data_IF_980214562728
#
_entry.id   IF_980214562728
#
_cell.length_a   1.000
_cell.length_b   1.000
_cell.length_c   1.000
_cell.angle_alpha   90.00
_cell.angle_beta   90.00
_cell.angle_gamma   90.00
#
_symmetry.space_group_name_H-M   'P 1'
#
loop_
_entity.id
_entity.type
_entity.pdbx_description
1 polymer ?
#
# COMPACT_ATOMS: atom_id res chain seq x y z
N UNK A 1 -39.20 -32.51 -29.22
CA UNK A 1 -39.05 -33.12 -27.93
C UNK A 1 -37.78 -31.98 -27.12
N UNK A 2 -37.92 -31.35 -26.30
CA UNK A 2 -36.72 -30.95 -25.56
C UNK A 2 -36.48 -31.60 -24.48
N UNK A 3 -35.16 -31.83 -23.87
CA UNK A 3 -34.97 -33.45 -23.06
C UNK A 3 -35.20 -32.00 -21.85
N UNK A 4 -35.59 -32.61 -21.28
CA UNK A 4 -35.70 -31.92 -19.76
C UNK A 4 -34.60 -31.25 -19.41
N UNK A 5 -32.83 -31.89 -19.35
CA UNK A 5 -32.10 -31.28 -18.84
C UNK A 5 -31.74 -29.84 -19.69
N UNK A 6 -32.12 -29.42 -21.08
CA UNK A 6 -31.76 -28.14 -21.68
C UNK A 6 -32.93 -27.40 -21.19
N UNK A 7 -33.99 -27.48 -20.85
CA UNK A 7 -35.13 -26.36 -19.86
C UNK A 7 -34.59 -26.17 -18.40
N UNK A 8 -33.93 -26.96 -17.56
CA UNK A 8 -33.22 -26.60 -16.21
C UNK A 8 -31.78 -25.72 -16.98
N UNK A 9 -31.48 -26.18 -17.64
CA UNK A 9 -30.23 -25.45 -17.97
C UNK A 9 -30.48 -23.70 -18.35
N UNK A 10 -31.46 -23.82 -19.14
CA UNK A 10 -31.77 -22.41 -19.33
C UNK A 10 -32.63 -21.47 -17.94
N UNK A 11 -33.06 -22.54 -17.44
CA UNK A 11 -33.76 -21.94 -15.98
C UNK A 11 -32.43 -21.17 -15.47
N UNK A 12 -31.80 -22.29 -15.34
CA UNK A 12 -30.30 -21.41 -14.32
C UNK A 12 -29.45 -20.19 -15.12
N UNK A 13 -29.39 -20.40 -16.58
CA UNK A 13 -28.75 -19.37 -16.92
C UNK A 13 -29.41 -17.85 -16.83
N UNK A 14 -31.19 -18.29 -17.24
CA UNK A 14 -32.10 -16.89 -16.84
C UNK A 14 -32.18 -16.39 -15.34
N UNK A 15 -31.63 -17.35 -14.26
CA UNK A 15 -31.54 -17.23 -13.26
C UNK A 15 -30.17 -15.86 -12.45
N UNK A 16 -29.06 -16.59 -13.38
CA UNK A 16 -27.70 -15.85 -13.33
C UNK A 16 -28.15 -14.63 -14.14
N UNK A 17 -28.54 -14.09 -15.00
CA UNK A 17 -29.19 -13.07 -16.04
C UNK A 17 -29.69 -11.91 -15.22
N UNK A 18 -31.00 -12.58 -13.97
CA UNK A 18 -32.08 -11.56 -13.57
C UNK A 18 -31.04 -11.58 -12.54
N UNK A 19 -29.88 -11.88 -11.74
CA UNK A 19 -28.91 -11.58 -10.45
C UNK A 19 -27.78 -10.36 -10.99
N UNK A 20 -27.54 -10.43 -11.86
CA UNK A 20 -26.76 -8.78 -12.98
C UNK A 20 -27.67 -8.02 -13.11
N UNK A 21 -29.04 -8.16 -13.08
CA UNK A 21 -29.39 -6.57 -13.18
C UNK A 21 -30.33 -6.06 -11.54
N UNK A 22 -29.99 -6.67 -10.59
CA UNK A 22 -30.07 -6.19 -9.48
C UNK A 22 -28.92 -5.26 -9.23
N UNK A 23 -27.74 -4.97 -9.83
CA UNK A 23 -26.61 -4.69 -9.33
C UNK A 23 -26.62 -3.33 -9.90
N UNK A 24 -27.84 -2.73 -10.80
CA UNK A 24 -28.12 -1.54 -11.23
C UNK A 24 -28.66 -0.19 -10.27
N UNK A 25 -28.80 -0.77 -9.14
CA UNK A 25 -29.30 0.65 -7.96
C UNK A 25 -27.66 1.05 -7.51
N UNK A 26 -27.81 2.48 -7.15
CA UNK A 26 -26.90 3.01 -6.94
C UNK A 26 -26.91 2.99 -5.09
N UNK A 27 -25.55 1.69 -4.78
CA UNK A 27 -25.65 1.24 -3.98
C UNK A 27 -24.92 2.30 -2.85
N UNK A 28 -25.75 3.30 -1.89
CA UNK A 28 -25.80 3.92 -1.56
C UNK A 28 -24.45 3.82 -0.60
N UNK A 29 -23.59 4.91 -0.26
CA UNK A 29 -22.06 4.66 0.13
C UNK A 29 -22.53 3.52 1.32
N UNK A 30 -21.52 2.46 1.37
CA UNK A 30 -20.90 2.02 1.72
C UNK A 30 -19.66 2.61 2.12
N UNK A 31 -19.52 3.78 3.30
CA UNK A 31 -18.00 4.09 3.31
C UNK A 31 -17.16 3.24 3.68
N UNK A 32 -16.10 2.49 2.15
CA UNK A 32 -15.49 1.98 2.35
C UNK A 32 -14.41 2.87 3.18
N UNK A 33 -14.04 3.02 4.46
CA UNK A 33 -12.77 2.71 4.56
C UNK A 33 -11.95 2.23 4.78
N UNK A 34 -11.48 2.27 2.71
CA UNK A 34 -10.30 1.60 1.96
C UNK A 34 -9.48 2.62 2.74
N UNK A 35 -8.65 1.87 3.62
CA UNK A 35 -7.30 2.55 4.62
C UNK A 35 -6.23 2.25 3.73
N UNK A 36 -6.27 3.34 2.71
CA UNK A 36 -5.68 3.07 1.24
C UNK A 36 -4.10 3.22 1.51
N UNK A 37 -3.71 2.31 2.26
CA UNK A 37 -1.93 2.47 2.85
C UNK A 37 -0.99 2.48 1.83
N UNK A 38 -1.54 2.55 0.45
CA UNK A 38 -0.36 2.60 -0.80
C UNK A 38 -1.38 3.85 -1.66
N UNK A 39 -2.18 3.85 -1.87
CA UNK A 39 -2.45 4.81 -2.84
C UNK A 39 -2.73 6.50 -2.54
N UNK A 40 -2.88 6.70 -1.50
CA UNK A 40 -2.46 8.05 -0.42
C UNK A 40 -1.28 8.42 -0.40
N UNK A 41 -0.61 7.02 -0.02
CA UNK A 41 0.70 7.77 0.63
C UNK A 41 1.82 7.64 -1.32
N UNK A 42 1.10 6.86 -2.11
CA UNK A 42 2.26 7.01 -3.25
C UNK A 42 1.40 7.72 -4.53
N UNK A 43 0.17 8.00 -4.92
CA UNK A 43 -0.42 8.17 -6.31
C UNK A 43 -1.15 9.60 -6.07
N UNK A 44 -1.21 10.26 -4.60
CA UNK A 44 -1.68 11.73 -4.77
C UNK A 44 0.01 13.07 -4.95
N UNK A 45 -0.23 13.33 -6.21
CA UNK A 45 1.28 14.20 -6.52
C UNK A 45 0.56 15.78 -5.82
N UNK A 46 -1.08 15.61 -5.26
CA UNK A 46 -1.77 16.64 -4.75
C UNK A 46 -1.04 16.93 -3.19
N UNK A 47 -0.79 16.20 -2.72
CA UNK A 47 -0.28 16.35 -0.64
C UNK A 47 1.23 16.48 -1.01
N UNK A 48 2.05 16.41 -2.28
CA UNK A 48 3.25 16.69 -2.41
C UNK A 48 3.56 18.04 -3.44
N UNK A 49 2.75 17.97 -4.28
CA UNK A 49 3.03 19.27 -5.04
C UNK A 49 2.51 20.54 -4.73
N UNK A 50 1.54 20.43 -3.74
CA UNK A 50 0.86 21.48 -2.75
C UNK A 50 1.26 21.80 -1.86
N UNK A 51 3.09 21.14 -1.66
CA UNK A 51 4.58 21.60 -1.00
C UNK A 51 5.20 22.32 -1.66
N UNK A 52 5.07 22.48 -3.05
CA UNK A 52 6.18 23.46 -3.79
C UNK A 52 5.31 24.60 -4.47
N UNK A 53 4.05 25.34 -3.95
CA UNK A 53 3.46 26.09 -4.64
C UNK A 53 3.99 27.37 -3.51
N UNK A 54 3.87 27.16 -2.07
CA UNK A 54 4.31 28.41 -1.60
C UNK A 54 5.48 27.81 -0.39
N UNK A 55 6.21 28.77 -0.40
CA UNK A 55 7.00 28.35 0.44
C UNK A 55 7.07 29.53 1.90
N UNK A 56 5.11 29.11 2.27
CA UNK A 56 4.62 29.33 3.29
C UNK A 56 5.01 28.36 4.30
N UNK A 57 6.19 28.82 5.36
CA UNK A 57 6.41 28.39 6.46
C UNK A 57 5.71 28.13 7.80
N UNK A 58 4.65 29.00 7.53
CA UNK A 58 3.83 29.12 8.67
C UNK A 58 3.16 28.56 9.76
N UNK A 59 2.16 27.88 9.09
CA UNK A 59 1.07 26.84 9.71
C UNK A 59 0.57 25.02 8.81
N UNK A 60 2.00 24.60 8.91
CA UNK A 60 1.61 23.48 8.39
C UNK A 60 2.46 22.31 9.62
N UNK A 61 1.09 21.48 9.73
CA UNK A 61 1.60 20.63 10.76
C UNK A 61 2.90 19.73 10.84
N UNK A 62 3.69 20.26 11.61
CA UNK A 62 4.73 19.20 11.28
C UNK A 62 4.72 17.69 10.97
N UNK A 63 3.73 17.07 11.41
CA UNK A 63 3.64 15.79 10.94
C UNK A 63 3.04 15.61 9.24
N UNK A 64 3.11 16.54 8.60
CA UNK A 64 3.04 16.35 7.14
C UNK A 64 4.08 16.57 6.25
N UNK A 65 4.64 17.67 7.05
CA UNK A 65 6.47 17.56 6.84
C UNK A 65 7.38 16.49 6.56
N UNK A 66 7.56 16.24 8.08
CA UNK A 66 7.91 14.37 8.69
C UNK A 66 7.14 13.52 7.51
N UNK A 67 6.35 13.35 7.19
CA UNK A 67 5.35 11.99 6.25
C UNK A 67 5.74 12.11 4.75
N UNK A 68 6.17 13.13 4.37
CA UNK A 68 6.51 13.77 2.63
C UNK A 68 8.17 13.56 2.56
N UNK A 69 9.37 13.76 3.89
CA UNK A 69 10.62 13.40 4.37
C UNK A 69 10.39 11.72 3.58
N UNK A 70 9.80 11.56 4.98
CA UNK A 70 10.06 9.69 5.21
C UNK A 70 9.54 9.15 3.83
N UNK A 71 8.25 9.31 2.40
CA UNK A 71 8.44 8.89 1.55
C UNK A 71 9.12 8.69 0.74
N UNK A 72 9.59 10.01 0.34
CA UNK A 72 10.94 10.60 -0.49
C UNK A 72 12.18 9.26 -0.22
N UNK A 73 12.51 9.48 1.34
CA UNK A 73 13.74 7.87 1.67
C UNK A 73 12.96 6.77 1.28
N UNK A 74 12.05 6.36 1.89
CA UNK A 74 11.72 5.27 1.48
C UNK A 74 11.82 4.60 -0.08
N UNK A 75 11.14 5.62 -0.77
CA UNK A 75 10.95 5.18 -2.42
C UNK A 75 12.47 4.95 -2.55
N UNK A 76 13.92 6.02 -2.08
CA UNK A 76 14.94 5.61 -2.75
C UNK A 76 15.75 5.13 -1.83
N UNK A 77 15.42 4.25 -0.59
CA UNK A 77 15.71 3.15 0.01
C UNK A 77 15.37 2.02 -0.77
N UNK A 78 14.20 1.92 -1.17
CA UNK A 78 13.46 0.58 -1.34
C UNK A 78 14.58 0.27 -2.90
N UNK A 79 14.49 1.41 -4.15
CA UNK A 79 15.27 1.51 -5.03
C UNK A 79 16.97 0.81 -4.95
N UNK A 80 17.75 1.23 -3.66
CA UNK A 80 18.62 1.15 -3.12
C UNK A 80 18.66 -0.50 -2.80
N UNK A 81 17.75 -1.07 -2.21
CA UNK A 81 17.51 -2.38 -1.52
C UNK A 81 17.65 -3.40 -2.99
N UNK A 82 17.16 -3.04 -3.88
CA UNK A 82 16.94 -4.13 -5.29
C UNK A 82 17.91 -3.98 -5.95
N UNK A 83 19.15 -2.66 -5.62
CA UNK A 83 20.32 -2.93 -6.68
C UNK A 83 21.20 -4.08 -5.84
N UNK A 84 20.92 -3.58 -4.42
CA UNK A 84 22.00 -4.42 -3.50
C UNK A 84 22.10 -5.88 -3.78
N UNK A 85 20.29 -6.38 -4.18
CA UNK A 85 20.12 -7.94 -4.06
C UNK A 85 20.13 -8.20 -5.44
N UNK A 86 20.43 -7.30 -6.83
CA UNK A 86 20.97 -7.41 -7.79
C UNK A 86 22.09 -7.99 -7.92
N UNK A 87 23.25 -6.68 -7.14
CA UNK A 87 24.75 -6.91 -7.52
C UNK A 87 25.19 -8.08 -6.38
N UNK A 88 24.52 -8.32 -5.31
CA UNK A 88 25.30 -9.48 -3.99
C UNK A 88 24.65 -10.88 -4.79
N UNK A 89 23.61 -10.80 -5.98
CA UNK A 89 23.47 -11.73 -6.55
C UNK A 89 24.39 -12.40 -7.73
N UNK A 90 24.06 -11.21 -8.82
CA UNK A 90 25.24 -11.42 -9.36
C UNK A 90 26.45 -12.05 -9.34
N UNK A 91 27.32 -11.28 -7.51
CA UNK A 91 28.80 -11.69 -7.28
C UNK A 91 28.40 -13.08 -6.92
N UNK A 92 27.26 -13.74 -6.31
CA UNK A 92 27.05 -15.19 -6.07
C UNK A 92 27.17 -16.03 -7.10
N UNK A 93 26.27 -15.60 -8.46
CA UNK A 93 26.96 -16.47 -9.53
C UNK A 93 27.67 -16.26 -10.23
N UNK A 94 28.53 -15.53 -10.21
CA UNK A 94 29.69 -15.15 -10.89
C UNK A 94 31.13 -15.91 -10.10
N UNK A 95 30.85 -16.78 -9.00
CA UNK A 95 31.38 -16.81 -8.07
C UNK A 95 32.50 -18.43 -7.82
N UNK A 96 31.52 -19.22 -9.33
CA UNK A 96 32.31 -20.36 -10.09
C UNK A 96 32.71 -21.44 -8.64
N UNK A 97 32.16 -21.94 -7.87
CA UNK A 97 32.17 -22.70 -7.17
C UNK A 97 33.43 -22.49 -6.20
N UNK A 98 34.10 -21.45 -6.17
CA UNK A 98 34.82 -20.74 -4.83
C UNK A 98 34.37 -20.63 -3.95
N UNK A 99 34.50 -21.36 -2.81
CA UNK A 99 33.89 -21.34 -1.36
C UNK A 99 33.94 -20.01 -0.62
N UNK A 100 35.24 -19.59 -1.03
CA UNK A 100 35.84 -18.28 -0.29
C UNK A 100 34.90 -16.98 -1.10
N UNK A 101 34.50 -16.62 -2.31
CA UNK A 101 33.63 -16.12 -3.02
C UNK A 101 32.35 -16.38 -2.60
N UNK A 102 31.92 -17.24 -2.72
CA UNK A 102 30.52 -17.47 -2.55
C UNK A 102 29.78 -17.16 -0.92
N UNK A 103 30.74 -17.56 -0.25
CA UNK A 103 30.59 -16.85 0.97
C UNK A 103 31.01 -15.41 1.68
N UNK A 104 31.37 -14.80 0.44
CA UNK A 104 31.83 -13.50 0.59
C UNK A 104 30.46 -12.92 -0.02
N UNK A 105 29.92 -13.29 -0.27
CA UNK A 105 28.69 -13.17 -1.78
C UNK A 105 27.20 -13.55 -0.66
N UNK A 106 27.79 -14.42 0.16
CA UNK A 106 26.43 -14.67 0.94
C UNK A 106 26.11 -13.66 2.43
N UNK A 107 27.52 -13.05 2.71
CA UNK A 107 27.61 -12.27 3.60
C UNK A 107 26.47 -10.74 3.04
N UNK A 108 27.37 -10.56 2.34
CA UNK A 108 26.55 -9.13 1.30
C UNK A 108 25.21 -9.45 0.84
N UNK A 109 24.60 -10.72 0.82
CA UNK A 109 23.19 -11.06 0.39
C UNK A 109 22.50 -10.94 1.79
N UNK A 110 22.93 -11.39 2.73
CA UNK A 110 22.37 -11.81 4.41
C UNK A 110 22.03 -9.75 5.23
N UNK A 111 23.29 -9.19 5.05
CA UNK A 111 23.32 -8.08 5.03
C UNK A 111 22.40 -6.69 3.94
N UNK A 112 22.49 -6.95 3.10
CA UNK A 112 21.13 -6.35 2.03
C UNK A 112 19.94 -6.37 2.61
N UNK A 113 19.55 -8.29 2.93
CA UNK A 113 17.93 -8.75 3.12
C UNK A 113 18.13 -7.84 4.87
N UNK A 114 18.82 -8.12 5.76
CA UNK A 114 18.40 -7.50 7.35
C UNK A 114 18.44 -6.29 6.98
N UNK A 115 18.88 -5.13 5.97
CA UNK A 115 18.85 -3.66 5.59
C UNK A 115 17.03 -3.84 5.18
N UNK A 116 17.03 -4.51 4.79
CA UNK A 116 15.51 -4.20 4.02
C UNK A 116 14.10 -5.10 5.00
N UNK A 117 14.90 -5.51 6.05
CA UNK A 117 13.69 -6.28 6.90
C UNK A 117 14.02 -4.74 7.92
N UNK A 118 14.91 -4.26 8.69
CA UNK A 118 14.90 -3.19 9.39
C UNK A 118 13.83 -2.19 8.65
N UNK A 119 14.01 -1.63 7.62
CA UNK A 119 13.12 -0.59 6.83
C UNK A 119 11.61 -1.56 7.14
N UNK A 120 11.27 -2.62 6.88
CA UNK A 120 9.57 -2.69 7.03
C UNK A 120 9.05 -3.13 8.33
N UNK A 121 10.37 -3.00 9.45
CA UNK A 121 9.90 -3.34 10.80
C UNK A 121 9.75 -1.72 11.06
N UNK A 122 10.68 -1.10 10.79
CA UNK A 122 10.43 0.55 11.32
C UNK A 122 9.13 0.92 10.66
N UNK A 123 8.57 0.39 8.99
CA UNK A 123 7.23 0.47 8.40
C UNK A 123 6.35 0.53 9.71
N UNK A 124 6.19 -1.20 10.10
CA UNK A 124 5.29 -1.72 10.52
C UNK A 124 4.86 -1.08 12.11
N UNK A 125 6.29 -0.41 12.71
CA UNK A 125 6.09 0.22 14.14
C UNK A 125 5.27 1.54 13.69
N UNK A 126 5.86 2.19 12.75
CA UNK A 126 5.37 3.51 12.46
C UNK A 126 3.77 3.58 12.28
N UNK A 127 3.29 2.92 11.59
CA UNK A 127 2.10 2.49 10.94
C UNK A 127 0.85 2.06 12.52
N UNK A 128 1.54 1.53 13.39
CA UNK A 128 1.25 0.78 14.54
C UNK A 128 0.85 2.18 15.71
N UNK A 129 1.95 2.92 15.66
CA UNK A 129 2.02 4.32 16.52
C UNK A 129 0.71 5.31 16.18
N UNK A 130 0.59 5.44 14.88
CA UNK A 130 -0.30 5.86 14.09
C UNK A 130 -1.66 5.22 14.54
N UNK A 131 -2.08 4.25 14.47
CA UNK A 131 -3.37 3.56 14.33
C UNK A 131 -3.71 3.85 16.10
N UNK A 132 -2.40 3.52 16.88
CA UNK A 132 -3.00 3.35 18.40
C UNK A 132 -2.67 5.03 18.92
N UNK A 133 -2.31 5.37 18.10
CA UNK A 133 -2.72 7.21 18.41
C UNK A 133 -3.49 8.01 18.10
N UNK A 134 -4.18 7.59 16.61
CA UNK A 134 -5.69 7.55 16.79
C UNK A 134 -7.00 7.21 17.63
N UNK A 135 -6.16 6.35 17.77
CA UNK A 135 -7.23 5.06 18.67
C UNK A 135 -7.53 5.76 20.14
N UNK A 136 -7.04 6.44 20.36
CA UNK A 136 -6.53 6.67 21.98
C UNK A 136 -7.00 8.12 22.04
N UNK A 137 -7.09 9.00 20.66
CA UNK A 137 -7.37 10.02 21.03
C UNK A 137 -9.30 10.70 20.90
N UNK A 138 -9.66 9.37 20.54
CA UNK A 138 -11.10 9.26 20.42
C UNK A 138 -11.89 9.82 19.19
N UNK A 139 -10.72 10.75 18.32
CA UNK A 139 -11.08 11.53 17.12
C UNK A 139 -11.61 10.72 16.27
N UNK A 140 -12.95 9.81 16.26
CA UNK A 140 -13.53 9.19 15.32
C UNK A 140 -14.14 10.42 14.55
N UNK A 141 -13.99 10.23 13.31
CA UNK A 141 -14.22 11.97 12.06
C UNK A 141 -15.98 11.53 12.80
N UNK A 142 -16.41 12.43 13.37
CA UNK A 142 -18.17 12.68 13.49
C UNK A 142 -18.27 13.37 12.44
N UNK A 143 -18.68 12.81 10.84
CA UNK A 143 -19.12 13.41 9.88
C UNK A 143 -20.93 14.08 11.19
N UNK A 144 -20.76 15.06 11.29
CA UNK A 144 -21.92 15.60 12.02
C UNK A 144 -22.45 16.46 10.57
N UNK A 145 -23.25 15.41 10.11
CA UNK A 145 -24.62 16.20 9.19
C UNK A 145 -25.81 15.97 10.35
N UNK A 146 -25.46 16.68 11.02
CA UNK A 146 -27.15 16.76 11.70
C UNK A 146 -26.89 18.69 12.38
N UNK A 147 -28.02 19.42 11.55
CA UNK A 147 -28.43 20.92 11.56
C UNK A 147 -27.32 21.88 10.61
N UNK A 148 -28.20 21.85 9.85
CA UNK A 148 -28.51 22.92 8.97
C UNK A 148 -29.90 23.28 8.78
N UNK A 149 -30.99 23.61 9.26
CA UNK A 149 -32.38 24.49 8.95
C UNK A 149 -31.96 25.38 8.12
#
# INVERSE_FOLDING_TARGET
MITLKNKILFALFSLTLLSSLAMVMPKQAQAEENIDLWGDLFSKPDVALTAAQETGLGTKDPRVIVGGIIRTLLGFLGLLAVIFILVGGFKWMTSQGNQAKVDEAQKLMVAGVVGLLIVLAAFAISLFVTRVGIGVTGATPTTNIENTY
#
